data_IF_713936030389
#
_entry.id   IF_713936030389
#
_cell.length_a   1.000
_cell.length_b   1.000
_cell.length_c   1.000
_cell.angle_alpha   90.00
_cell.angle_beta   90.00
_cell.angle_gamma   90.00
#
_symmetry.space_group_name_H-M   'P 1'
#
loop_
_entity.id
_entity.type
_entity.pdbx_description
1 polymer ?
#
# COMPACT_ATOMS: atom_id res chain seq x y z
N UNK A 1 -34.45 16.55 8.56
CA UNK A 1 -34.36 17.35 7.44
C UNK A 1 -32.51 17.28 7.63
N UNK A 2 -31.80 16.09 6.89
CA UNK A 2 -30.32 16.21 6.19
C UNK A 2 -30.12 17.18 5.18
N UNK A 3 -29.65 18.35 5.80
CA UNK A 3 -28.83 19.50 5.17
C UNK A 3 -27.49 18.68 5.11
N UNK A 4 -27.54 17.99 3.81
CA UNK A 4 -26.73 17.50 2.97
C UNK A 4 -25.49 18.83 2.58
N UNK A 5 -24.51 19.21 2.72
CA UNK A 5 -23.82 20.32 2.19
C UNK A 5 -23.00 19.39 1.64
N UNK A 6 -23.38 19.54 0.12
CA UNK A 6 -22.08 18.81 -0.77
C UNK A 6 -20.99 19.89 -0.25
N UNK A 7 -19.67 18.68 0.51
CA UNK A 7 -18.59 19.47 0.69
C UNK A 7 -17.21 19.32 -0.78
N UNK A 8 -16.69 20.11 -0.92
CA UNK A 8 -16.08 20.35 -1.99
C UNK A 8 -14.22 19.83 -1.64
N UNK A 9 -13.49 19.19 -2.54
CA UNK A 9 -12.20 19.21 -1.51
C UNK A 9 -11.46 20.51 -0.93
N UNK A 10 -11.73 21.44 -1.82
CA UNK A 10 -11.64 22.64 -1.56
C UNK A 10 -12.36 23.00 0.22
N UNK A 11 -13.37 22.33 0.82
CA UNK A 11 -13.74 22.59 1.55
C UNK A 11 -13.26 22.02 3.14
N UNK A 12 -12.39 21.23 2.83
CA UNK A 12 -12.13 19.85 3.99
C UNK A 12 -10.41 19.57 3.44
N UNK A 13 -9.60 20.29 2.70
CA UNK A 13 -8.51 20.08 2.77
C UNK A 13 -7.71 21.14 1.95
N UNK A 14 -8.00 22.47 2.11
CA UNK A 14 -7.33 23.42 2.36
C UNK A 14 -6.52 23.96 1.37
N UNK A 15 -6.63 23.42 -0.37
CA UNK A 15 -6.00 23.78 -1.14
C UNK A 15 -6.30 23.78 -2.27
N UNK A 16 -5.85 23.97 -3.86
CA UNK A 16 -6.68 24.06 -5.38
C UNK A 16 -6.68 22.66 -5.43
N UNK A 17 -7.52 22.29 -6.20
CA UNK A 17 -7.81 20.72 -6.81
C UNK A 17 -6.45 20.75 -7.67
N UNK A 18 -5.66 19.56 -8.04
CA UNK A 18 -4.64 19.07 -9.25
C UNK A 18 -5.18 19.38 -10.50
N UNK A 19 -4.36 20.11 -11.40
CA UNK A 19 -4.40 19.91 -12.80
C UNK A 19 -4.30 18.57 -13.27
N UNK A 20 -4.57 17.47 -13.45
CA UNK A 20 -4.05 15.80 -13.97
C UNK A 20 -3.51 15.76 -15.02
N UNK A 21 -4.74 17.18 -15.76
CA UNK A 21 -4.34 16.89 -17.34
C UNK A 21 -2.62 17.66 -17.45
N UNK A 22 -2.08 18.44 -16.66
CA UNK A 22 -0.97 19.22 -16.66
C UNK A 22 0.26 17.54 -16.42
N UNK A 23 -0.50 17.45 -15.05
CA UNK A 23 0.24 16.48 -14.18
C UNK A 23 0.52 15.36 -15.07
N UNK A 24 -0.02 14.80 -16.03
CA UNK A 24 0.10 13.58 -16.79
C UNK A 24 1.09 13.81 -18.20
N UNK A 25 0.57 15.33 -18.64
CA UNK A 25 1.63 16.00 -19.76
C UNK A 25 3.45 16.39 -19.09
N UNK A 26 3.03 16.56 -18.11
CA UNK A 26 4.82 16.37 -17.27
C UNK A 26 5.17 14.75 -17.17
N UNK A 27 4.97 14.19 -16.68
CA UNK A 27 4.83 12.66 -16.88
C UNK A 27 5.17 11.90 -18.10
N UNK A 28 4.53 11.98 -19.38
CA UNK A 28 5.06 11.88 -20.86
C UNK A 28 6.02 12.95 -21.16
N UNK A 29 6.80 13.92 -20.89
CA UNK A 29 7.21 14.78 -20.83
C UNK A 29 9.13 14.06 -20.30
N UNK A 30 9.10 13.45 -19.26
CA UNK A 30 9.79 12.89 -18.18
C UNK A 30 10.01 11.24 -18.94
N UNK A 31 8.73 10.96 -18.92
CA UNK A 31 9.08 8.95 -19.53
C UNK A 31 8.43 9.36 -21.23
N UNK A 32 8.70 9.24 -22.07
CA UNK A 32 8.08 9.34 -23.53
C UNK A 32 8.40 7.76 -23.93
N UNK A 33 8.71 6.90 -23.27
CA UNK A 33 8.36 5.13 -23.21
C UNK A 33 6.96 5.28 -22.93
N UNK A 34 6.20 5.84 -21.86
CA UNK A 34 5.20 5.88 -21.44
C UNK A 34 4.25 6.59 -22.06
N UNK A 35 4.22 6.72 -23.63
CA UNK A 35 3.29 7.43 -24.13
C UNK A 35 2.10 6.57 -24.54
N UNK A 36 1.73 4.94 -24.27
CA UNK A 36 0.66 4.24 -25.00
C UNK A 36 0.20 3.85 -23.58
N UNK A 37 0.61 4.26 -22.60
CA UNK A 37 -0.37 4.18 -21.37
C UNK A 37 -1.46 5.33 -21.12
N UNK A 38 -2.81 4.65 -20.72
CA UNK A 38 -3.88 5.30 -20.82
C UNK A 38 -4.71 5.95 -19.89
N UNK A 39 -4.93 7.03 -19.23
CA UNK A 39 -5.29 7.89 -18.31
C UNK A 39 -7.29 7.66 -18.57
N UNK A 40 -7.35 7.11 -17.15
CA UNK A 40 -8.96 7.17 -17.05
C UNK A 40 -9.02 8.55 -15.82
N UNK A 41 -9.10 9.85 -16.32
CA UNK A 41 -9.28 11.10 -15.84
C UNK A 41 -10.58 11.83 -14.95
N UNK A 42 -10.80 11.64 -13.77
CA UNK A 42 -12.17 11.79 -13.37
C UNK A 42 -13.13 10.63 -12.92
N UNK A 43 -13.11 10.20 -11.41
CA UNK A 43 -14.19 9.07 -11.12
C UNK A 43 -15.59 10.09 -11.20
N UNK A 44 -15.98 11.34 -11.51
CA UNK A 44 -16.76 12.20 -11.13
C UNK A 44 -17.48 12.29 -13.01
N UNK A 45 -16.73 12.33 -13.85
CA UNK A 45 -17.44 12.64 -14.69
C UNK A 45 -17.89 11.53 -15.35
N UNK A 46 -18.12 10.23 -15.05
CA UNK A 46 -18.36 8.84 -16.05
C UNK A 46 -19.37 8.17 -15.27
N UNK A 47 -20.51 8.11 -14.93
CA UNK A 47 -21.25 7.35 -14.36
C UNK A 47 -21.13 5.73 -13.36
N UNK A 48 -20.32 5.07 -14.54
CA UNK A 48 -19.82 4.02 -14.23
C UNK A 48 -18.60 3.63 -15.01
N UNK A 49 -17.96 2.38 -14.34
CA UNK A 49 -16.43 2.04 -14.42
C UNK A 49 -16.49 1.84 -16.35
N UNK A 50 -17.31 1.38 -16.34
CA UNK A 50 -17.73 0.23 -18.15
C UNK A 50 -17.96 2.03 -18.57
N UNK A 51 -18.48 3.40 -18.54
CA UNK A 51 -18.23 4.67 -18.93
C UNK A 51 -17.00 5.38 -19.28
N UNK A 52 -16.59 4.91 -17.78
CA UNK A 52 -15.13 5.19 -18.12
C UNK A 52 -14.18 4.78 -18.79
N UNK A 53 -14.43 3.32 -19.01
CA UNK A 53 -13.58 2.68 -19.99
C UNK A 53 -13.91 2.32 -21.21
N UNK A 54 -14.72 3.02 -21.80
CA UNK A 54 -15.93 3.25 -22.95
C UNK A 54 -14.98 4.89 -23.70
N UNK A 55 -14.76 5.48 -22.78
CA UNK A 55 -14.08 7.07 -23.23
C UNK A 55 -12.81 6.88 -23.35
N UNK A 56 -12.02 5.67 -23.28
CA UNK A 56 -10.43 5.49 -23.58
C UNK A 56 -10.52 4.66 -24.68
N UNK A 57 -11.55 3.97 -25.46
CA UNK A 57 -11.73 2.92 -26.02
C UNK A 57 -11.14 2.55 -27.70
N UNK A 58 -11.07 4.21 -28.38
CA UNK A 58 -9.87 4.69 -29.28
C UNK A 58 -8.35 4.89 -29.09
N UNK A 59 -7.87 4.75 -27.83
CA UNK A 59 -6.48 4.55 -27.46
C UNK A 59 -6.40 3.48 -26.85
N UNK A 60 -7.21 2.41 -26.64
CA UNK A 60 -7.49 1.07 -26.24
C UNK A 60 -6.93 0.25 -27.78
N UNK A 61 -7.83 0.72 -28.44
CA UNK A 61 -7.95 0.10 -29.41
C UNK A 61 -6.48 0.24 -30.61
N UNK A 62 -5.87 1.32 -30.48
CA UNK A 62 -4.55 1.67 -30.95
C UNK A 62 -3.46 1.21 -30.33
N UNK A 63 -3.61 0.84 -28.81
CA UNK A 63 -2.80 0.08 -27.96
C UNK A 63 -2.68 -1.57 -29.13
N UNK A 64 -3.81 -2.00 -29.44
CA UNK A 64 -4.00 -3.38 -29.71
C UNK A 64 -3.96 -3.43 -31.10
N UNK A 65 -3.72 -2.43 -32.10
CA UNK A 65 -3.77 -2.41 -33.40
C UNK A 65 -1.71 -2.59 -33.56
N UNK A 66 -1.17 -1.95 -32.88
CA UNK A 66 0.45 -1.61 -32.35
C UNK A 66 0.63 -2.77 -31.94
N UNK A 67 0.22 -3.74 -30.83
CA UNK A 67 0.72 -4.79 -30.15
C UNK A 67 -0.71 -5.55 -29.99
N UNK A 68 -0.95 -6.23 -31.55
CA UNK A 68 -1.92 -7.51 -31.44
C UNK A 68 -1.92 -8.20 -30.54
N UNK A 69 -1.14 -8.69 -29.66
CA UNK A 69 -0.90 -9.80 -28.61
C UNK A 69 -1.40 -8.99 -27.15
N UNK A 70 -1.32 -7.87 -27.52
CA UNK A 70 -1.88 -7.24 -25.83
C UNK A 70 -3.22 -7.84 -25.65
N UNK A 71 -4.02 -8.13 -24.06
CA UNK A 71 -4.91 -8.60 -24.00
C UNK A 71 -5.75 -7.73 -23.14
N UNK A 72 -6.43 -6.57 -23.94
CA UNK A 72 -7.23 -6.07 -23.29
C UNK A 72 -8.46 -6.36 -22.32
N UNK A 73 -9.19 -7.54 -22.61
CA UNK A 73 -10.34 -7.49 -21.89
C UNK A 73 -10.42 -7.75 -20.18
N UNK A 74 -9.34 -8.35 -20.17
CA UNK A 74 -8.90 -8.28 -18.58
C UNK A 74 -8.82 -7.15 -17.82
N UNK A 75 -7.99 -6.47 -18.44
CA UNK A 75 -7.67 -5.30 -18.18
C UNK A 75 -8.99 -4.09 -18.15
N UNK A 76 -9.52 -4.35 -19.07
CA UNK A 76 -10.69 -3.47 -19.38
C UNK A 76 -11.45 -3.77 -17.52
N UNK A 77 -11.54 -4.92 -17.66
CA UNK A 77 -12.66 -5.40 -16.45
C UNK A 77 -12.28 -4.94 -15.05
N UNK A 78 -11.04 -5.46 -14.97
CA UNK A 78 -10.14 -4.83 -13.50
C UNK A 78 -10.52 -3.29 -13.12
N UNK A 79 -10.06 -2.59 -14.83
CA UNK A 79 -10.40 -1.15 -14.69
C UNK A 79 -11.07 -0.63 -14.17
N UNK A 80 -12.57 -1.37 -15.19
CA UNK A 80 -13.83 -0.94 -14.89
C UNK A 80 -14.21 -1.14 -13.44
N UNK A 81 -14.17 -2.40 -12.39
CA UNK A 81 -14.17 -2.47 -10.96
C UNK A 81 -13.44 -1.48 -10.61
N UNK A 82 -11.92 -0.63 -10.39
CA UNK A 82 -11.49 -0.38 -9.71
C UNK A 82 -11.92 0.92 -9.89
N UNK A 83 -12.55 1.82 -11.15
CA UNK A 83 -13.02 2.90 -11.21
C UNK A 83 -14.27 3.03 -10.13
N UNK A 84 -15.36 2.12 -10.58
CA UNK A 84 -16.28 1.70 -9.73
C UNK A 84 -16.20 1.61 -8.37
N UNK A 85 -15.38 1.29 -7.45
CA UNK A 85 -14.78 1.26 -6.08
C UNK A 85 -14.21 2.56 -5.98
N UNK A 86 -14.23 3.38 -6.66
CA UNK A 86 -13.00 4.77 -6.25
C UNK A 86 -12.02 4.70 -6.34
N UNK A 87 -11.22 3.69 -7.09
CA UNK A 87 -9.93 3.48 -6.53
C UNK A 87 -8.77 3.64 -7.48
N UNK A 88 -7.90 4.37 -7.08
CA UNK A 88 -6.61 4.68 -7.73
C UNK A 88 -6.29 3.38 -8.44
N UNK A 89 -5.97 3.03 -9.32
CA UNK A 89 -5.08 2.15 -9.31
C UNK A 89 -4.10 2.19 -11.21
N UNK A 90 -2.95 1.57 -10.77
CA UNK A 90 -2.63 1.08 -12.36
C UNK A 90 -2.90 0.14 -13.04
N UNK A 91 -3.17 -0.70 -14.44
CA UNK A 91 -3.99 -1.79 -14.54
C UNK A 91 -3.20 -2.63 -15.87
N UNK A 92 -1.60 -2.93 -15.66
CA UNK A 92 -0.82 -3.79 -16.91
C UNK A 92 -1.76 -4.01 -18.32
N UNK A 93 -0.99 -3.58 -19.09
CA UNK A 93 -1.69 -4.11 -20.79
C UNK A 93 -0.68 -5.32 -20.91
N UNK A 94 -0.62 -6.67 -20.43
CA UNK A 94 0.92 -7.18 -21.25
C UNK A 94 0.34 -8.27 -21.95
N UNK A 95 1.04 -9.41 -22.55
CA UNK A 95 0.63 -10.50 -23.25
C UNK A 95 -0.30 -11.69 -22.69
N UNK A 96 -0.19 -11.42 -21.61
CA UNK A 96 -0.89 -12.83 -20.28
C UNK A 96 -2.31 -11.64 -19.30
N UNK A 97 -3.04 -12.48 -18.81
CA UNK A 97 -4.07 -12.05 -17.65
C UNK A 97 -3.39 -11.82 -16.80
N UNK A 98 -2.06 -12.33 -16.57
CA UNK A 98 -1.43 -12.08 -15.35
C UNK A 98 0.20 -12.23 -16.29
N UNK A 99 1.19 -11.43 -15.81
CA UNK A 99 2.79 -11.34 -16.56
C UNK A 99 3.18 -12.62 -15.88
N UNK A 100 2.87 -13.92 -17.00
CA UNK A 100 3.12 -14.90 -16.30
C UNK A 100 4.66 -15.59 -16.67
N UNK A 101 5.51 -14.85 -17.62
CA UNK A 101 6.60 -15.09 -17.85
C UNK A 101 7.87 -13.28 -17.23
N UNK A 102 8.74 -13.86 -16.49
CA UNK A 102 9.23 -12.36 -16.44
C UNK A 102 9.43 -11.55 -17.22
N UNK A 103 10.10 -11.33 -18.45
CA UNK A 103 10.10 -11.45 -19.76
C UNK A 103 9.01 -10.98 -20.91
N UNK A 104 7.43 -11.29 -20.29
CA UNK A 104 5.95 -11.11 -20.42
C UNK A 104 5.91 -9.07 -21.05
N UNK A 105 6.43 -8.63 -22.24
CA UNK A 105 5.89 -7.39 -22.24
C UNK A 105 4.55 -6.66 -21.61
N UNK A 106 5.13 -5.79 -20.90
CA UNK A 106 4.15 -4.46 -20.90
C UNK A 106 3.82 -3.19 -22.22
N UNK A 107 2.70 -3.89 -22.72
CA UNK A 107 2.82 -3.03 -24.04
C UNK A 107 1.89 -1.19 -23.47
N UNK A 108 0.95 -1.15 -22.56
CA UNK A 108 1.03 -0.11 -22.14
C UNK A 108 0.14 -0.22 -20.63
N UNK A 109 -0.47 0.85 -19.64
CA UNK A 109 -1.34 0.34 -18.92
C UNK A 109 -2.61 1.13 -18.97
N UNK A 110 -3.82 1.31 -18.05
CA UNK A 110 -5.03 2.16 -17.60
C UNK A 110 -4.53 2.67 -16.09
N UNK A 111 -3.84 3.15 -16.38
CA UNK A 111 -3.99 4.43 -14.99
C UNK A 111 -5.29 5.20 -14.91
N UNK A 112 -6.02 4.93 -13.00
CA UNK A 112 -6.89 5.21 -12.72
C UNK A 112 -5.99 6.53 -11.72
N UNK A 113 -5.96 7.62 -12.12
CA UNK A 113 -5.54 8.63 -10.88
C UNK A 113 -6.59 8.76 -9.70
N UNK A 114 -6.48 9.26 -8.37
CA UNK A 114 -7.20 10.10 -7.89
C UNK A 114 -8.05 10.92 -7.95
N UNK A 115 -9.57 10.41 -7.87
CA UNK A 115 -10.47 11.83 -7.75
C UNK A 115 -10.59 12.29 -6.66
N UNK A 116 -11.06 13.55 -7.03
CA UNK A 116 -11.53 14.48 -5.54
C UNK A 116 -11.93 13.66 -4.54
N UNK A 117 -13.28 12.67 -4.72
CA UNK A 117 -13.94 11.90 -3.91
C UNK A 117 -13.68 11.05 -3.42
N UNK A 118 -12.21 10.58 -4.01
CA UNK A 118 -11.49 9.31 -3.28
C UNK A 118 -10.55 10.27 -2.52
N UNK A 119 -9.73 11.41 -2.87
CA UNK A 119 -8.73 11.92 -2.09
C UNK A 119 -9.78 12.87 -0.92
N UNK A 120 -10.85 13.39 -1.45
CA UNK A 120 -11.69 13.71 -0.02
C UNK A 120 -11.93 12.85 0.99
N UNK A 121 -12.34 11.80 0.58
CA UNK A 121 -11.84 10.58 1.04
C UNK A 121 -11.07 9.69 1.65
N UNK A 122 -9.81 10.12 1.22
CA UNK A 122 -8.66 9.52 1.67
C UNK A 122 -7.89 10.33 3.06
N UNK A 123 -8.47 11.86 2.63
CA UNK A 123 -7.85 13.01 3.76
C UNK A 123 -8.60 12.05 4.85
N UNK A 124 -9.98 11.81 4.98
CA UNK A 124 -11.08 11.31 5.99
C UNK A 124 -10.70 10.15 6.24
N UNK A 125 -10.11 9.13 5.49
CA UNK A 125 -9.85 7.59 5.16
C UNK A 125 -9.04 7.19 5.05
N UNK A 126 -7.47 7.18 5.52
CA UNK A 126 -6.67 7.08 4.43
C UNK A 126 -5.94 5.48 4.89
N UNK A 127 -6.90 5.11 3.66
CA UNK A 127 -7.04 3.65 2.58
C UNK A 127 -7.22 2.06 2.94
N UNK A 128 -8.23 2.13 2.60
CA UNK A 128 -8.88 0.96 1.79
C UNK A 128 -10.18 1.52 1.62
N UNK A 129 -10.48 1.04 -0.12
CA UNK A 129 -11.59 0.54 -0.62
C UNK A 129 -12.25 -0.13 -0.61
N UNK A 130 -13.45 -0.11 0.66
CA UNK A 130 -13.99 -1.04 1.28
C UNK A 130 -13.84 -1.41 2.51
N UNK A 131 -13.10 -0.68 2.93
CA UNK A 131 -13.03 -0.52 4.61
C UNK A 131 -14.43 0.25 4.42
N UNK A 132 -14.86 -0.33 5.86
CA UNK A 132 -16.60 0.03 6.52
C UNK A 132 -16.27 0.97 6.91
N UNK A 133 -14.82 1.33 7.93
CA UNK A 133 -14.06 2.02 8.57
C UNK A 133 -14.12 3.33 8.16
N UNK A 134 -14.37 4.55 8.15
CA UNK A 134 -13.64 5.70 7.79
C UNK A 134 -13.26 6.25 8.75
N UNK A 135 -11.41 6.46 8.46
CA UNK A 135 -10.69 7.33 9.48
C UNK A 135 -11.15 8.49 9.57
N UNK A 136 -12.46 9.06 9.58
CA UNK A 136 -12.89 9.96 10.22
C UNK A 136 -13.15 10.97 11.54
N UNK A 137 -12.77 9.82 12.46
CA UNK A 137 -12.77 10.08 13.86
C UNK A 137 -11.20 9.77 14.07
N UNK A 138 -9.69 9.42 13.80
CA UNK A 138 -8.64 8.85 13.78
C UNK A 138 -7.73 8.40 12.50
N UNK A 139 -6.50 9.44 12.16
CA UNK A 139 -5.89 10.81 13.03
C UNK A 139 -6.65 12.04 12.03
N UNK A 140 -6.60 12.63 13.13
CA UNK A 140 -6.92 14.44 11.97
C UNK A 140 -5.71 14.98 11.38
N UNK A 141 -5.74 15.41 9.91
CA UNK A 141 -4.28 15.57 9.83
C UNK A 141 -4.37 17.06 10.31
N UNK A 142 -3.07 17.42 10.73
CA UNK A 142 -3.09 18.86 10.80
C UNK A 142 -3.15 19.76 10.12
N UNK A 143 -3.68 20.84 10.09
CA UNK A 143 -4.24 21.81 8.83
C UNK A 143 -2.66 22.10 7.63
N UNK A 144 -1.54 22.05 8.29
CA UNK A 144 -0.03 22.10 7.76
C UNK A 144 0.02 20.64 6.61
N UNK A 145 -0.48 19.94 6.79
CA UNK A 145 -0.71 18.58 5.90
C UNK A 145 -2.08 18.36 5.19
N UNK A 146 -2.97 19.20 5.80
CA UNK A 146 -4.45 19.49 4.90
C UNK A 146 -3.87 20.04 3.63
N UNK A 147 -3.78 19.47 2.44
CA UNK A 147 -3.56 20.40 1.12
C UNK A 147 -3.47 19.05 0.24
N UNK A 148 -4.60 19.56 -0.23
CA UNK A 148 -5.19 18.42 -1.94
C UNK A 148 -4.61 18.41 -2.80
N UNK A 149 -3.86 19.18 -2.97
CA UNK A 149 -2.83 19.40 -4.46
C UNK A 149 -2.02 18.10 -3.98
N UNK A 150 -1.05 18.34 -2.49
CA UNK A 150 -0.15 17.64 -2.01
C UNK A 150 -0.60 16.30 -2.38
N UNK A 151 -1.92 15.96 -1.84
CA UNK A 151 -2.38 14.28 -1.64
C UNK A 151 -2.83 13.56 -3.35
N UNK A 152 -3.57 14.77 -3.89
CA UNK A 152 -3.53 14.37 -5.28
C UNK A 152 -2.21 13.85 -6.23
N UNK A 153 -1.35 14.93 -5.91
CA UNK A 153 -0.17 15.04 -6.56
C UNK A 153 0.67 13.81 -5.91
N UNK A 154 1.02 13.05 -4.35
CA UNK A 154 1.25 11.96 -4.15
C UNK A 154 0.83 10.95 -4.91
N UNK A 155 -0.59 10.71 -4.53
CA UNK A 155 -1.45 9.60 -4.85
C UNK A 155 -1.14 9.14 -6.69
N UNK A 156 -1.23 10.69 -7.57
CA UNK A 156 -0.39 10.26 -8.92
C UNK A 156 0.83 9.41 -8.93
N UNK A 157 1.93 10.30 -8.32
CA UNK A 157 3.12 9.86 -8.81
C UNK A 157 3.14 8.75 -8.09
N UNK A 158 2.54 8.14 -6.83
CA UNK A 158 2.67 6.45 -6.28
C UNK A 158 2.19 5.37 -7.81
N UNK A 159 0.89 5.64 -8.26
CA UNK A 159 0.40 5.03 -9.14
C UNK A 159 1.32 4.95 -10.76
N UNK A 160 1.89 5.97 -10.87
CA UNK A 160 2.92 6.38 -11.66
C UNK A 160 4.77 5.87 -11.69
N UNK A 161 4.60 5.38 -10.19
CA UNK A 161 5.62 5.01 -9.60
C UNK A 161 5.66 3.62 -10.02
N UNK A 162 3.88 2.87 -9.45
CA UNK A 162 4.01 1.54 -10.49
C UNK A 162 4.49 1.28 -11.65
N UNK A 163 3.88 2.36 -12.48
CA UNK A 163 4.35 2.45 -14.05
C UNK A 163 5.71 2.17 -14.15
N UNK A 164 6.36 3.02 -13.79
CA UNK A 164 7.71 3.39 -14.01
C UNK A 164 8.91 2.47 -13.86
N UNK A 165 8.73 1.62 -12.27
CA UNK A 165 9.54 1.08 -12.00
C UNK A 165 9.23 -0.27 -11.86
N UNK A 166 7.89 -0.75 -12.58
CA UNK A 166 7.80 -2.04 -12.84
C UNK A 166 7.95 -2.49 -14.06
N UNK A 167 8.76 -2.00 -14.96
CA UNK A 167 9.34 -2.40 -16.27
C UNK A 167 9.24 -3.81 -16.51
N UNK A 168 10.40 -4.36 -15.35
CA UNK A 168 10.45 -6.02 -15.37
C UNK A 168 10.34 -6.59 -14.14
N UNK A 169 9.47 -7.80 -13.80
CA UNK A 169 9.42 -8.46 -12.97
C UNK A 169 10.47 -9.27 -12.20
N UNK A 170 11.48 -8.51 -11.32
CA UNK A 170 12.77 -9.96 -11.22
C UNK A 170 11.98 -10.79 -10.25
N UNK A 171 11.51 -12.10 -10.61
CA UNK A 171 11.12 -13.27 -10.29
C UNK A 171 12.24 -14.02 -9.19
N UNK A 172 13.32 -13.65 -8.99
CA UNK A 172 14.01 -14.42 -7.67
C UNK A 172 14.08 -13.66 -6.83
N UNK A 173 14.08 -11.95 -7.08
CA UNK A 173 13.75 -11.87 -5.68
C UNK A 173 12.60 -11.95 -5.25
N UNK A 174 11.65 -12.40 -5.84
CA UNK A 174 10.05 -12.82 -5.57
C UNK A 174 10.08 -13.59 -4.42
N UNK A 175 11.42 -15.02 -4.61
CA UNK A 175 11.49 -15.91 -3.79
C UNK A 175 11.18 -15.06 -2.08
N UNK A 176 11.98 -14.54 -1.81
CA UNK A 176 12.80 -14.08 -0.84
C UNK A 176 11.90 -12.30 -0.06
N UNK A 177 11.61 -11.50 -1.18
CA UNK A 177 10.81 -10.63 -1.17
C UNK A 177 9.01 -10.83 -0.76
N UNK A 178 8.81 -9.90 -0.82
CA UNK A 178 7.11 -9.63 -0.69
C UNK A 178 7.13 -8.85 -1.78
N UNK A 179 6.59 -9.51 -2.94
CA UNK A 179 6.80 -8.74 -4.21
C UNK A 179 5.58 -7.18 -3.84
N UNK A 180 3.90 -7.47 -3.40
CA UNK A 180 3.36 -6.56 -2.90
C UNK A 180 4.02 -5.30 -2.46
N UNK A 181 5.02 -5.56 -1.05
CA UNK A 181 5.33 -4.62 -0.06
C UNK A 181 6.60 -3.94 -0.68
N UNK A 182 6.98 -4.42 -1.54
CA UNK A 182 8.47 -3.88 -2.64
C UNK A 182 7.76 -2.90 -3.63
N UNK A 183 6.99 -3.56 -4.59
CA UNK A 183 6.07 -2.56 -5.61
C UNK A 183 5.68 -1.66 -4.77
N UNK A 184 5.24 -1.63 -3.55
CA UNK A 184 4.41 -0.12 -3.10
C UNK A 184 5.23 0.52 -2.26
N UNK A 185 7.12 -0.27 -1.87
CA UNK A 185 7.78 0.68 -1.83
C UNK A 185 8.48 1.46 -2.32
N UNK A 186 8.57 0.77 -3.92
CA UNK A 186 8.99 1.47 -5.13
C UNK A 186 8.31 2.55 -5.80
N UNK A 187 6.68 2.35 -5.67
CA UNK A 187 5.75 3.68 -5.58
C UNK A 187 5.78 5.08 -5.19
N UNK A 188 5.92 4.47 -3.52
CA UNK A 188 6.12 5.31 -2.35
C UNK A 188 7.67 6.45 -2.20
N UNK A 189 8.62 5.84 -2.42
CA UNK A 189 9.86 6.37 -2.78
C UNK A 189 10.00 7.30 -3.72
N UNK A 190 9.31 6.49 -5.09
CA UNK A 190 9.34 7.35 -6.60
C UNK A 190 8.30 8.69 -6.53
N UNK A 191 7.36 8.70 -5.60
CA UNK A 191 6.45 9.22 -5.18
C UNK A 191 7.02 10.79 -4.05
N UNK A 192 7.88 10.22 -3.39
CA UNK A 192 8.41 11.01 -2.25
C UNK A 192 9.83 11.66 -2.46
N UNK A 193 10.52 11.23 -3.61
CA UNK A 193 11.41 12.06 -4.09
C UNK A 193 10.92 13.20 -5.20
N UNK A 194 9.99 12.86 -5.65
CA UNK A 194 9.50 13.66 -6.98
C UNK A 194 8.16 14.89 -6.15
N UNK A 195 8.13 14.45 -4.71
CA UNK A 195 7.65 15.39 -3.67
C UNK A 195 7.99 16.61 -3.24
N UNK A 196 9.39 15.96 -2.32
CA UNK A 196 10.57 16.78 -2.74
C UNK A 196 11.10 17.98 -3.36
N UNK A 197 11.30 17.53 -4.32
CA UNK A 197 11.74 18.30 -6.17
C UNK A 197 10.39 18.96 -6.31
N UNK A 198 9.24 18.85 -5.63
CA UNK A 198 8.35 20.11 -6.16
C UNK A 198 8.28 20.97 -4.92
N UNK A 199 7.80 20.30 -4.24
CA UNK A 199 7.50 21.38 -2.84
C UNK A 199 8.62 21.54 -2.02
N UNK A 200 9.78 21.60 -2.12
CA UNK A 200 11.08 21.68 -1.33
C UNK A 200 11.42 20.76 -0.28
N UNK A 201 12.74 20.78 0.33
CA UNK A 201 13.40 19.92 1.25
C UNK A 201 12.66 20.46 2.06
N UNK A 202 12.07 21.42 3.07
CA UNK A 202 11.59 21.86 4.16
C UNK A 202 9.93 20.92 3.97
N UNK A 203 9.37 20.18 3.41
CA UNK A 203 8.24 19.39 3.00
C UNK A 203 7.95 18.91 4.45
N UNK A 204 7.15 18.59 4.98
CA UNK A 204 7.31 17.67 6.26
C UNK A 204 6.03 16.47 6.09
N UNK A 205 5.41 16.72 4.66
CA UNK A 205 4.48 15.33 3.97
C UNK A 205 5.15 14.04 4.11
N UNK A 206 6.55 13.84 4.19
CA UNK A 206 6.95 12.35 3.87
C UNK A 206 6.86 11.70 4.92
N UNK A 207 7.21 12.59 6.43
CA UNK A 207 6.90 12.29 7.54
C UNK A 207 5.69 11.38 8.16
N UNK A 208 5.29 12.25 7.84
CA UNK A 208 3.53 12.27 7.57
C UNK A 208 3.34 10.96 7.43
N UNK A 209 3.13 10.90 5.81
CA UNK A 209 3.05 9.53 5.19
C UNK A 209 3.64 8.41 6.09
N UNK A 210 4.98 8.51 6.06
CA UNK A 210 5.58 7.20 6.58
C UNK A 210 5.15 6.79 8.12
N UNK A 211 3.80 7.67 8.84
CA UNK A 211 3.42 7.27 10.52
C UNK A 211 2.58 7.19 9.82
N UNK A 212 1.41 7.22 8.83
CA UNK A 212 0.27 6.70 8.08
C UNK A 212 0.49 5.02 7.72
N UNK A 213 1.31 5.11 6.85
CA UNK A 213 1.73 3.81 6.60
C UNK A 213 2.02 2.92 7.60
N UNK A 214 2.97 3.04 8.62
CA UNK A 214 2.52 2.39 10.35
C UNK A 214 1.70 2.36 11.00
N UNK A 215 1.08 3.47 11.10
CA UNK A 215 -0.32 3.36 11.62
C UNK A 215 -1.28 2.29 10.94
N UNK A 216 -1.89 2.47 9.43
CA UNK A 216 -2.40 1.39 8.44
C UNK A 216 -2.08 0.12 9.05
N UNK A 217 -0.78 -0.29 8.82
CA UNK A 217 -0.33 -1.61 8.99
C UNK A 217 -0.87 -1.68 10.19
N UNK A 218 -0.56 -1.26 11.58
CA UNK A 218 -0.92 -1.74 12.92
C UNK A 218 -2.75 -1.68 13.06
N UNK A 219 -3.49 -0.68 12.41
CA UNK A 219 -4.53 -0.58 12.87
C UNK A 219 -5.57 -1.60 11.99
N UNK A 220 -5.19 -1.82 10.81
CA UNK A 220 -5.94 -2.08 9.27
C UNK A 220 -5.54 -3.48 8.52
N UNK A 221 -4.09 -4.09 9.41
CA UNK A 221 -3.10 -4.81 8.43
C UNK A 221 -2.66 -5.04 7.50
N UNK A 222 -2.91 -3.40 6.87
CA UNK A 222 -2.36 -2.96 6.00
C UNK A 222 -0.44 -3.35 5.69
N UNK A 223 0.10 -4.35 6.16
CA UNK A 223 1.32 -4.46 6.02
C UNK A 223 2.30 -4.70 4.35
N UNK A 224 0.99 -4.97 3.53
CA UNK A 224 1.96 -4.48 1.88
C UNK A 224 2.19 -2.83 1.64
N UNK A 225 1.37 -1.94 2.23
CA UNK A 225 1.89 -0.67 2.16
C UNK A 225 2.73 -0.27 2.72
N UNK A 226 3.13 -1.02 4.16
CA UNK A 226 4.40 -0.55 5.24
C UNK A 226 5.58 -0.51 3.98
N UNK A 227 5.78 0.76 4.21
CA UNK A 227 6.59 1.46 3.11
C UNK A 227 7.79 2.00 4.23
N UNK A 228 7.14 2.41 5.37
CA UNK A 228 8.65 3.42 6.26
C UNK A 228 9.82 3.05 6.71
N UNK A 229 10.42 2.22 6.40
CA UNK A 229 11.44 1.86 6.50
C UNK A 229 12.40 2.74 4.92
N UNK A 230 11.70 2.55 3.67
CA UNK A 230 12.08 3.25 2.89
C UNK A 230 12.27 4.96 2.62
N UNK A 231 10.77 5.12 3.38
CA UNK A 231 10.14 6.52 3.69
C UNK A 231 10.95 6.89 4.88
N UNK A 232 12.01 6.63 5.85
CA UNK A 232 12.63 6.92 6.89
C UNK A 232 13.90 7.57 5.86
N UNK A 233 14.51 6.51 5.61
CA UNK A 233 15.48 6.57 4.51
C UNK A 233 15.63 7.56 3.52
N UNK A 234 14.62 8.44 2.76
CA UNK A 234 14.66 8.90 1.96
C UNK A 234 14.47 10.60 2.50
N UNK A 235 13.68 10.73 3.92
CA UNK A 235 13.55 11.79 4.95
C UNK A 235 14.94 12.00 4.98
N UNK A 236 15.90 10.75 5.25
CA UNK A 236 17.16 11.49 5.45
C UNK A 236 18.56 11.28 4.95
N UNK A 237 17.77 11.21 3.21
CA UNK A 237 18.36 11.50 2.28
C UNK A 237 18.29 13.08 1.72
N UNK A 238 16.69 13.75 1.79
CA UNK A 238 16.50 14.56 1.84
C UNK A 238 17.34 15.90 3.11
N UNK A 239 17.29 15.22 4.31
CA UNK A 239 18.16 15.84 5.10
C UNK A 239 19.45 16.32 4.79
N UNK A 240 20.10 15.07 4.09
CA UNK A 240 21.80 15.20 3.45
C UNK A 240 21.48 16.32 2.03
N UNK A 241 20.70 16.66 1.67
CA UNK A 241 20.54 17.28 -0.10
C UNK A 241 20.84 16.15 -0.90
N UNK A 242 20.19 15.04 -1.06
CA UNK A 242 20.89 13.78 -1.65
C UNK A 242 19.82 13.85 -3.25
N UNK A 243 18.74 14.67 -2.77
CA UNK A 243 17.46 14.57 -3.38
C UNK A 243 17.51 15.28 -4.72
N UNK A 244 17.84 16.49 -4.19
CA UNK A 244 18.70 17.86 -5.07
C UNK A 244 18.15 17.36 -6.57
N UNK A 245 17.77 18.03 -7.69
CA UNK A 245 18.37 18.26 -9.01
C UNK A 245 18.45 16.43 -9.51
N UNK A 246 18.03 15.53 -9.21
CA UNK A 246 17.31 14.18 -9.45
C UNK A 246 16.77 14.11 -10.96
N UNK A 247 17.11 13.98 -11.93
CA UNK A 247 16.25 13.66 -13.33
C UNK A 247 15.21 12.98 -12.74
N UNK A 248 14.15 12.54 -13.56
CA UNK A 248 13.22 11.49 -13.42
C UNK A 248 13.44 9.81 -13.24
N UNK A 249 14.29 10.36 -14.52
CA UNK A 249 15.04 8.44 -14.64
C UNK A 249 15.91 8.58 -13.46
N UNK A 250 16.77 8.75 -13.02
CA UNK A 250 17.72 9.34 -11.73
C UNK A 250 16.45 9.01 -10.40
N UNK A 251 16.00 9.68 -10.31
CA UNK A 251 14.79 9.48 -9.06
C UNK A 251 14.31 8.01 -9.27
N UNK A 252 13.73 7.77 -10.42
CA UNK A 252 13.10 6.19 -10.70
C UNK A 252 14.13 5.08 -9.69
N UNK A 253 15.45 5.11 -10.74
CA UNK A 253 16.35 3.69 -10.09
C UNK A 253 16.85 3.85 -9.04
N UNK A 254 17.10 5.52 -8.22
CA UNK A 254 16.89 5.51 -6.59
C UNK A 254 15.93 4.66 -6.00
N UNK A 255 14.60 4.95 -6.31
CA UNK A 255 13.46 4.50 -5.61
C UNK A 255 13.53 2.77 -5.94
N UNK A 256 14.00 2.47 -6.84
CA UNK A 256 14.40 0.77 -7.22
C UNK A 256 15.08 0.43 -6.06
N UNK A 257 16.40 1.30 -5.82
CA UNK A 257 17.74 0.66 -4.96
C UNK A 257 17.23 0.71 -3.57
N UNK A 258 16.60 1.85 -3.53
CA UNK A 258 16.05 2.21 -1.58
C UNK A 258 15.10 0.87 -1.60
N UNK A 259 14.19 0.89 -2.56
CA UNK A 259 13.09 -0.07 -1.99
C UNK A 259 13.43 -1.82 -2.07
N UNK A 260 14.43 -2.11 -2.51
CA UNK A 260 16.05 -3.41 -2.52
C UNK A 260 16.55 -3.41 -1.19
N UNK A 261 16.64 -2.68 -0.88
CA UNK A 261 17.14 -2.59 0.76
C UNK A 261 16.49 -2.55 2.20
N UNK A 262 15.00 -1.89 1.56
CA UNK A 262 14.23 -1.48 2.59
C UNK A 262 12.73 -2.13 2.36
N UNK A 263 12.55 -2.82 1.49
CA UNK A 263 11.48 -3.61 1.42
C UNK A 263 10.79 -4.85 2.84
N UNK A 264 9.88 -5.42 3.02
CA UNK A 264 9.98 -6.21 4.06
C UNK A 264 10.09 -7.80 2.85
N UNK A 265 10.82 -9.04 3.90
CA UNK A 265 10.97 -10.05 3.08
C UNK A 265 9.40 -10.44 2.99
N UNK A 266 9.44 -11.41 2.30
CA UNK A 266 8.05 -12.51 2.28
C UNK A 266 7.69 -13.20 3.90
N UNK A 267 8.62 -13.61 4.54
CA UNK A 267 8.05 -13.96 5.41
C UNK A 267 7.86 -12.90 6.77
N UNK A 268 8.68 -11.60 6.77
CA UNK A 268 8.32 -10.36 7.50
C UNK A 268 6.94 -9.93 7.32
N UNK A 269 6.66 -10.06 6.41
CA UNK A 269 5.26 -9.64 5.62
C UNK A 269 3.95 -10.86 6.01
N UNK A 270 4.07 -11.53 5.93
CA UNK A 270 3.49 -12.85 6.63
C UNK A 270 3.57 -12.93 8.33
N UNK A 271 4.24 -12.54 8.91
CA UNK A 271 4.20 -12.51 10.13
C UNK A 271 3.80 -11.35 10.82
N UNK A 272 4.09 -9.78 10.73
CA UNK A 272 3.27 -8.82 10.51
C UNK A 272 1.84 -8.90 10.02
N UNK A 273 1.03 -9.86 8.97
CA UNK A 273 -0.19 -9.66 8.77
C UNK A 273 -0.86 -10.41 9.75
N UNK A 274 -0.32 -11.94 9.99
CA UNK A 274 -0.76 -12.71 11.41
C UNK A 274 -0.69 -11.89 12.64
N UNK A 275 0.25 -10.87 13.26
CA UNK A 275 0.36 -10.92 14.30
C UNK A 275 -0.96 -9.17 14.19
N UNK A 276 -1.41 -8.58 13.08
CA UNK A 276 -2.22 -7.61 13.39
C UNK A 276 -3.23 -8.29 13.02
N UNK A 277 -4.04 -9.52 12.65
CA UNK A 277 -5.08 -9.84 12.33
C UNK A 277 -6.05 -9.75 13.63
N UNK A 278 -5.50 -9.27 14.51
CA UNK A 278 -6.08 -9.10 15.81
C UNK A 278 -6.41 -7.83 15.90
N UNK A 279 -5.50 -7.01 15.75
CA UNK A 279 -6.08 -5.38 15.55
C UNK A 279 -6.75 -4.99 14.59
N UNK A 280 -7.35 -5.86 13.93
CA UNK A 280 -8.16 -5.70 12.52
C UNK A 280 -9.62 -5.55 13.32
N UNK A 281 -9.61 -7.01 13.99
CA UNK A 281 -11.34 -7.29 14.77
C UNK A 281 -11.27 -6.40 15.88
N UNK A 282 -10.58 -5.01 16.40
CA UNK A 282 -10.85 -4.26 17.44
C UNK A 282 -11.37 -3.06 16.41
N UNK A 283 -11.19 -2.78 15.34
CA UNK A 283 -11.61 -2.19 14.54
C UNK A 283 -13.43 -2.42 13.45
N UNK A 284 -13.16 -3.68 13.64
CA UNK A 284 -14.84 -4.54 13.56
C UNK A 284 -15.58 -4.48 14.27
N UNK A 285 -15.24 -4.86 15.69
CA UNK A 285 -16.00 -4.81 17.01
C UNK A 285 -16.65 -2.88 17.37
N UNK A 286 -15.40 -2.13 17.52
CA UNK A 286 -16.14 -0.82 17.66
C UNK A 286 -17.07 -0.44 16.63
N UNK A 287 -17.05 -0.30 15.52
CA UNK A 287 -17.85 -0.40 14.79
C UNK A 287 -19.21 -0.96 14.99
N UNK A 288 -19.58 -2.31 15.00
CA UNK A 288 -20.64 -2.74 15.74
C UNK A 288 -21.67 -2.38 17.33
N UNK A 289 -20.42 -2.11 17.83
CA UNK A 289 -20.95 -1.80 19.35
C UNK A 289 -20.61 -0.28 19.40
N UNK A 290 -20.16 0.77 18.32
CA UNK A 290 -20.12 2.10 18.32
C UNK A 290 -19.32 2.97 19.40
N UNK A 291 -18.16 2.06 19.85
CA UNK A 291 -17.11 2.47 20.61
C UNK A 291 -16.57 3.47 20.55
N UNK A 292 -16.35 5.00 21.61
CA UNK A 292 -16.02 5.77 22.11
C UNK A 292 -14.56 5.85 21.02
N UNK A 293 -13.91 6.71 20.70
CA UNK A 293 -12.95 6.94 19.77
C UNK A 293 -11.91 6.60 21.19
N UNK A 294 -12.03 7.45 22.05
CA UNK A 294 -10.58 7.22 23.38
C UNK A 294 -10.52 5.68 23.49
N UNK A 295 -11.23 5.46 23.87
CA UNK A 295 -11.18 3.62 23.87
C UNK A 295 -10.93 3.08 23.05
N UNK A 296 -11.09 3.34 21.67
CA UNK A 296 -10.69 2.14 20.23
C UNK A 296 -8.84 2.72 20.26
N UNK A 297 -8.90 4.15 20.44
CA UNK A 297 -7.54 4.26 20.46
C UNK A 297 -6.48 3.45 21.77
N UNK A 298 -7.00 3.33 23.01
CA UNK A 298 -6.81 2.71 24.09
C UNK A 298 -6.51 1.14 23.56
N UNK A 299 -7.75 0.70 23.05
CA UNK A 299 -7.51 -0.87 22.43
C UNK A 299 -6.25 -1.20 21.17
N UNK A 300 -6.27 -0.31 20.62
CA UNK A 300 -4.98 0.04 19.91
C UNK A 300 -3.58 0.16 20.30
N UNK A 301 -3.21 0.45 21.25
CA UNK A 301 -1.88 1.01 22.36
C UNK A 301 -1.76 -0.40 23.00
N UNK A 302 -3.32 -0.67 23.68
CA UNK A 302 -2.50 -2.12 24.36
C UNK A 302 -2.64 -3.28 23.50
N UNK A 303 -3.10 -3.63 22.39
CA UNK A 303 -2.73 -5.13 21.53
C UNK A 303 -1.15 -4.28 21.14
N UNK A 304 -1.18 -2.90 20.64
CA UNK A 304 0.63 -3.13 19.79
C UNK A 304 1.51 -3.28 20.79
N UNK A 305 1.24 -2.93 22.50
CA UNK A 305 2.24 -3.16 23.57
C UNK A 305 1.93 -4.91 23.88
N UNK A 306 1.22 -5.00 23.65
CA UNK A 306 0.71 -7.18 23.82
C UNK A 306 1.28 -7.47 23.07
N UNK A 307 1.02 -7.22 21.71
CA UNK A 307 2.16 -7.80 20.58
C UNK A 307 3.68 -7.16 20.37
N UNK A 308 4.00 -6.13 21.10
CA UNK A 308 5.79 -6.40 21.13
C UNK A 308 6.31 -6.64 21.98
N UNK A 309 5.54 -6.75 23.50
CA UNK A 309 5.77 -7.98 24.38
C UNK A 309 6.14 -9.28 23.72
N UNK A 310 5.88 -9.56 22.79
CA UNK A 310 5.54 -11.51 22.52
C UNK A 310 5.84 -11.42 21.18
N UNK A 311 5.62 -10.72 19.87
CA UNK A 311 6.20 -10.67 18.60
C UNK A 311 7.87 -11.89 18.44
N UNK A 312 7.96 -12.90 17.76
CA UNK A 312 8.95 -12.92 17.52
C UNK A 312 9.86 -12.61 16.09
N UNK A 313 8.86 -11.48 15.29
CA UNK A 313 9.27 -10.83 13.95
C UNK A 313 9.93 -9.36 14.70
N UNK A 314 11.04 -9.35 14.01
CA UNK A 314 11.68 -7.74 14.15
C UNK A 314 10.90 -6.72 13.40
N UNK A 315 10.05 -7.04 12.67
CA UNK A 315 9.53 -6.07 11.38
C UNK A 315 8.51 -5.61 12.58
N UNK A 316 7.93 -6.55 12.92
CA UNK A 316 6.17 -6.42 13.84
C UNK A 316 6.90 -5.64 14.97
N UNK A 317 7.86 -5.71 15.82
CA UNK A 317 8.21 -5.12 16.75
C UNK A 317 8.84 -3.97 16.91
N UNK A 318 9.05 -3.91 15.43
CA UNK A 318 9.56 -2.06 15.04
C UNK A 318 8.46 -1.55 14.95
N UNK A 319 7.43 -2.02 13.81
CA UNK A 319 6.07 -1.18 13.79
C UNK A 319 5.06 -1.04 14.30
N UNK A 320 5.00 -2.08 15.61
CA UNK A 320 4.63 -1.68 17.67
C UNK A 320 5.56 -0.13 18.31
N UNK A 321 6.37 -0.42 18.13
CA UNK A 321 7.73 0.53 18.51
C UNK A 321 7.24 1.80 17.97
N UNK A 322 7.51 1.60 16.50
CA UNK A 322 6.90 3.21 16.08
C UNK A 322 5.65 3.69 16.15
N UNK A 323 4.40 2.64 16.55
CA UNK A 323 3.39 3.50 16.44
C UNK A 323 3.08 3.37 18.09
N UNK A 324 3.60 2.66 18.95
CA UNK A 324 3.38 3.20 20.39
C UNK A 324 3.79 4.74 20.38
N UNK A 325 5.02 5.07 19.75
CA UNK A 325 5.81 6.52 19.86
C UNK A 325 5.14 7.59 19.04
N UNK A 326 4.19 7.20 18.15
CA UNK A 326 4.00 8.23 16.71
C UNK A 326 2.46 8.52 17.14
N UNK A 327 1.79 7.40 17.74
CA UNK A 327 0.27 7.64 17.66
C UNK A 327 -0.47 8.90 18.86
N UNK A 328 0.78 9.47 19.94
CA UNK A 328 -0.06 10.53 20.41
C UNK A 328 0.19 11.92 19.92
N UNK A 329 1.00 11.90 18.50
CA UNK A 329 0.62 13.11 18.13
C UNK A 329 0.00 13.55 17.43
N UNK A 330 -1.07 11.83 17.45
CA UNK A 330 -2.50 12.25 16.36
C UNK A 330 -3.63 12.18 17.57
N UNK A 331 -3.34 12.21 18.43
CA UNK A 331 -4.07 11.98 19.95
C UNK A 331 -4.66 13.30 20.36
N UNK A 332 -6.13 13.91 20.33
CA UNK A 332 -6.41 15.06 20.80
C UNK A 332 -6.09 15.20 21.95
N UNK A 333 -5.55 16.49 22.59
CA UNK A 333 -5.62 16.10 24.55
C UNK A 333 -6.56 15.97 25.13
N UNK A 334 -8.26 16.22 24.40
CA UNK A 334 -9.52 15.99 25.10
C UNK A 334 -10.26 14.59 24.71
N UNK A 335 -9.20 13.63 24.44
CA UNK A 335 -10.19 12.55 23.98
C UNK A 335 -10.16 11.80 25.24
N UNK A 336 -11.32 11.55 26.03
CA UNK A 336 -11.14 10.59 27.32
C UNK A 336 -10.70 9.38 26.99
N UNK A 337 -10.23 9.27 28.21
CA UNK A 337 -8.79 7.88 27.95
C UNK A 337 -9.27 6.92 29.12
N UNK A 338 -10.86 6.34 29.60
CA UNK A 338 -11.28 5.20 30.68
C UNK A 338 -10.70 4.25 30.51
N UNK A 339 -9.67 3.83 31.59
CA UNK A 339 -8.46 2.80 31.97
C UNK A 339 -8.31 2.89 33.40
N UNK A 340 -8.71 1.38 34.07
CA UNK A 340 -8.36 0.96 35.12
C UNK A 340 -6.88 1.12 35.36
N UNK A 341 -6.79 1.48 37.14
CA UNK A 341 -5.36 1.44 36.81
C UNK A 341 -4.37 -0.19 37.00
N UNK A 342 -5.43 -1.30 36.61
CA UNK A 342 -4.42 -2.77 36.54
C UNK A 342 -4.28 -2.58 34.51
N UNK A 343 -4.76 -2.13 33.91
CA UNK A 343 -4.84 -1.61 32.72
C UNK A 343 -3.45 -0.91 32.45
N UNK A 344 -3.24 0.00 33.07
CA UNK A 344 -2.20 1.06 32.84
C UNK A 344 -1.21 0.30 33.56
N UNK A 345 -1.21 -0.44 34.37
CA UNK A 345 0.29 -0.88 34.52
C UNK A 345 0.66 -2.37 33.96
N UNK A 346 -0.38 -2.72 32.83
CA UNK A 346 -0.12 -4.03 32.48
C UNK A 346 0.44 -3.77 30.86
N UNK A 347 0.32 -1.97 30.03
CA UNK A 347 0.24 -1.35 29.00
C UNK A 347 1.86 -1.08 29.10
N UNK A 348 2.19 -0.48 30.70
CA UNK A 348 3.14 -0.17 30.90
C UNK A 348 4.52 -1.53 31.16
N UNK A 349 4.09 -2.46 31.81
CA UNK A 349 5.08 -3.59 31.61
C UNK A 349 5.01 -4.11 30.43
N UNK A 350 4.08 -4.62 29.27
CA UNK A 350 4.55 -4.51 28.19
C UNK A 350 5.15 -3.57 27.32
N UNK A 351 5.21 -2.33 27.35
CA UNK A 351 6.01 -1.14 26.91
C UNK A 351 7.28 -1.77 27.35
N UNK A 352 7.48 -1.87 28.20
CA UNK A 352 8.72 -1.57 29.28
C UNK A 352 9.78 -3.20 28.37
N UNK A 353 8.61 -4.07 28.28
CA UNK A 353 9.17 -5.60 28.17
C UNK A 353 9.26 -5.18 26.23
N UNK A 354 8.92 -4.48 25.41
CA UNK A 354 8.85 -4.68 23.82
C UNK A 354 10.08 -3.30 23.91
N UNK A 355 10.50 -2.47 24.68
CA UNK A 355 11.68 -1.64 24.71
C UNK A 355 13.29 -2.43 25.31
N UNK A 356 12.92 -3.16 25.63
CA UNK A 356 13.85 -4.13 26.26
C UNK A 356 14.59 -5.29 25.36
N UNK A 357 13.43 -5.25 24.08
CA UNK A 357 13.92 -6.60 23.19
C UNK A 357 14.56 -5.87 21.99
N UNK A 358 15.60 -6.68 21.49
CA UNK A 358 15.73 -7.06 20.28
C UNK A 358 16.37 -7.85 19.36
N UNK A 359 15.28 -7.85 18.41
CA UNK A 359 15.34 -8.68 17.24
C UNK A 359 16.16 -8.97 15.90
N UNK A 360 16.67 -9.56 15.36
CA UNK A 360 17.58 -9.47 14.43
C UNK A 360 17.29 -10.27 12.89
N UNK A 361 16.08 -11.71 13.16
CA UNK A 361 15.86 -12.35 12.21
C UNK A 361 14.24 -12.59 12.49
N UNK A 362 14.24 -12.71 10.93
CA UNK A 362 13.04 -12.60 10.90
C UNK A 362 12.32 -14.65 11.11
N UNK A 363 11.55 -15.11 11.98
CA UNK A 363 10.65 -16.53 11.63
C UNK A 363 10.37 -17.25 10.58
N UNK A 364 11.15 -17.84 9.85
CA UNK A 364 10.54 -18.40 8.34
C UNK A 364 9.16 -18.91 8.83
N UNK A 365 8.39 -18.73 7.30
CA UNK A 365 7.08 -18.71 7.27
C UNK A 365 7.30 -20.59 7.08
N UNK A 366 6.36 -21.23 8.04
CA UNK A 366 6.72 -22.91 7.87
C UNK A 366 5.16 -23.24 7.12
N UNK A 367 5.67 -24.83 6.99
CA UNK A 367 4.54 -25.35 6.74
C UNK A 367 4.26 -25.62 5.14
N UNK A 368 2.00 -25.75 5.32
CA UNK A 368 1.74 -25.81 3.81
C UNK A 368 1.37 -24.53 2.84
N UNK A 369 1.69 -23.39 4.30
CA UNK A 369 1.40 -22.08 3.42
C UNK A 369 2.60 -21.34 2.49
N UNK A 370 4.10 -21.70 2.93
CA UNK A 370 5.05 -21.62 2.51
C UNK A 370 5.33 -22.31 1.52
N UNK A 371 4.64 -23.27 1.66
CA UNK A 371 4.78 -24.60 0.17
C UNK A 371 3.85 -24.07 -0.96
N UNK A 372 2.82 -23.35 -0.52
CA UNK A 372 1.64 -22.82 -1.44
C UNK A 372 2.12 -21.41 -2.03
N UNK A 373 3.22 -20.67 -1.03
CA UNK A 373 3.76 -19.24 -1.72
C UNK A 373 5.14 -19.90 -2.56
N UNK A 374 5.62 -20.59 -2.30
CA UNK A 374 6.75 -20.86 -3.07
C UNK A 374 5.99 -21.53 -4.50
N UNK A 375 5.35 -22.36 -4.32
CA UNK A 375 5.02 -22.94 -5.59
C UNK A 375 4.20 -21.70 -6.58
N UNK A 376 3.12 -21.12 -5.91
CA UNK A 376 2.27 -19.61 -6.86
C UNK A 376 3.95 -19.04 -7.25
N UNK A 377 5.18 -18.38 -6.36
CA UNK A 377 5.77 -17.85 -7.01
C UNK A 377 6.68 -18.82 -7.58
N UNK A 378 7.03 -20.13 -8.22
CA UNK A 378 7.50 -20.70 -9.09
C UNK A 378 6.20 -20.57 -10.78
N UNK A 379 5.10 -21.21 -10.47
CA UNK A 379 4.07 -21.32 -11.40
C UNK A 379 3.97 -19.59 -12.27
N UNK A 380 4.50 -18.67 -11.24
CA UNK A 380 4.46 -17.38 -11.27
C UNK A 380 5.53 -17.14 -12.03
N UNK A 381 6.79 -18.10 -12.18
CA UNK A 381 8.44 -17.68 -12.54
C UNK A 381 8.21 -18.07 -13.91
N UNK A 382 7.52 -18.62 -13.89
CA UNK A 382 7.39 -19.85 -15.66
C UNK A 382 8.79 -20.87 -15.77
N UNK A 383 9.46 -21.04 -14.42
CA UNK A 383 10.22 -22.49 -14.58
C UNK A 383 8.95 -23.02 -14.15
N UNK A 384 9.02 -23.88 -15.20
CA UNK A 384 8.63 -25.10 -15.14
C UNK A 384 9.97 -26.16 -14.43
N UNK A 385 10.18 -26.36 -13.35
CA UNK A 385 10.56 -26.82 -12.76
C UNK A 385 9.29 -28.05 -12.08
N UNK A 386 9.20 -29.29 -13.07
CA UNK A 386 8.52 -30.25 -12.77
C UNK A 386 8.94 -30.76 -11.33
N UNK A 387 7.89 -31.29 -10.15
CA UNK A 387 8.74 -31.55 -9.49
C UNK A 387 9.95 -32.97 -9.44
N UNK A 388 10.94 -32.85 -8.75
CA UNK A 388 11.93 -33.63 -8.88
C UNK A 388 11.35 -35.33 -9.33
N UNK A 389 11.53 -35.92 -10.60
CA UNK A 389 11.21 -37.59 -10.68
C UNK A 389 11.43 -37.99 -9.42
N UNK A 390 10.50 -38.51 -8.86
CA UNK A 390 11.20 -39.39 -7.55
C UNK A 390 11.76 -39.17 -6.28
N UNK A 391 10.87 -38.29 -5.77
CA UNK A 391 11.17 -38.69 -4.36
C UNK A 391 9.18 -39.34 -4.31
N UNK A 392 8.94 -40.35 -4.67
CA UNK A 392 7.88 -40.97 -3.98
C UNK A 392 6.90 -40.04 -2.73
N UNK A 393 6.26 -40.11 -2.80
CA UNK A 393 5.20 -38.96 -2.00
C UNK A 393 4.80 -40.54 -0.96
N UNK A 394 5.43 -40.80 0.17
CA UNK A 394 4.81 -41.52 1.28
C UNK A 394 3.10 -42.32 1.10
N UNK A 395 2.68 -43.25 0.44
CA UNK A 395 1.33 -43.59 -0.43
C UNK A 395 0.70 -43.59 1.41
N UNK A 396 -0.52 -42.53 1.46
CA UNK A 396 -1.24 -42.79 2.30
C UNK A 396 -2.42 -44.03 2.27
N UNK A 397 -1.72 -44.95 2.58
CA UNK A 397 -2.86 -46.27 3.33
C UNK A 397 -3.46 -45.84 3.30
N UNK A 398 -4.87 -46.08 2.38
CA UNK A 398 -6.44 -45.78 2.59
C UNK A 398 -6.66 -46.52 3.75
N UNK A 399 -7.27 -46.39 4.88
CA UNK A 399 -7.83 -46.89 6.11
C UNK A 399 -8.70 -47.91 5.61
N UNK A 400 -8.58 -49.49 5.64
CA UNK A 400 -9.01 -50.36 5.58
C UNK A 400 -10.60 -50.05 6.34
N UNK A 401 -11.34 -50.12 5.65
CA UNK A 401 -13.31 -50.50 5.81
C UNK A 401 -13.17 -51.55 6.80
N UNK A 402 -13.73 -51.08 7.76
CA UNK A 402 -14.24 -52.16 8.79
C UNK A 402 -15.03 -53.44 7.97
N UNK A 403 -14.52 -54.62 8.21
CA UNK A 403 -15.75 -55.54 7.82
C UNK A 403 -16.86 -55.38 8.42
N UNK A 404 -17.96 -55.96 8.13
CA UNK A 404 -19.13 -56.01 8.15
C UNK A 404 -19.57 -57.82 7.75
#
# INVERSE_FOLDING_TARGET
MKLGIVRTPEDDAGGPSLDLEKAIAEFYADFPEHKKDVFILNHQKFPTGWDAVKSITDKLDAVKTECPEAKLPLAKSLAAGMFAGKLPCSVNIGGGAFTQKPEDPIFARIVIPAGDEFSARLMKSIFVSNDPVSNASFPVMKDEYNNTEMWHRYVLDHELGHAVTQLSVNKQAMKVSSLGNRAECEADTYAMIRHYQRYGHDSTFPEYLADIRNMNAVQKGDVTHWTTRALDELIQMNKDGKLDNLTPQQARDLAVDIAARNHLSADAEYNMQNAFAETVKITQTAQRKKTPDGQRVMSYLDKACEIAAETKSPATLEACKRYVSTIKHYIPDDLAQDRTPEQIKAMAANLKKANERELKEEPPMTGLKRVFRDAIIDVQSGKKEGPPPDKKLPYYKKPKKPGF
#
